data_IF_980739648555
#
_entry.id   IF_980739648555
#
_cell.length_a   1.000
_cell.length_b   1.000
_cell.length_c   1.000
_cell.angle_alpha   90.00
_cell.angle_beta   90.00
_cell.angle_gamma   90.00
#
_symmetry.space_group_name_H-M   'P 1'
#
loop_
_entity.id
_entity.type
_entity.pdbx_description
1 polymer ?
#
# COMPACT_ATOMS: atom_id res chain seq x y z
N UNK A 1 -56.17 -14.31 -0.28
CA UNK A 1 -54.39 -13.50 -0.14
C UNK A 1 -53.25 -14.44 -0.60
N UNK A 2 -53.58 -13.98 -2.07
CA UNK A 2 -52.23 -15.10 -3.12
C UNK A 2 -50.94 -14.59 -2.51
N UNK A 3 -50.52 -15.05 -1.75
CA UNK A 3 -48.85 -14.85 -1.69
C UNK A 3 -47.90 -15.24 -2.70
N UNK A 4 -47.87 -13.87 -4.17
CA UNK A 4 -46.78 -14.29 -4.77
C UNK A 4 -45.09 -14.06 -4.26
N UNK A 5 -45.16 -15.29 -3.75
CA UNK A 5 -43.33 -15.81 -3.63
C UNK A 5 -42.52 -16.03 -4.39
N UNK A 6 -42.01 -14.82 -4.97
CA UNK A 6 -41.43 -14.42 -6.26
C UNK A 6 -39.87 -14.52 -5.79
N UNK A 7 -39.83 -16.08 -5.68
CA UNK A 7 -38.60 -16.54 -5.38
C UNK A 7 -37.25 -15.63 -6.16
N UNK A 8 -36.63 -15.25 -6.05
CA UNK A 8 -35.25 -14.46 -6.58
C UNK A 8 -34.90 -15.75 -6.79
N UNK A 9 -34.95 -16.38 -8.44
CA UNK A 9 -33.62 -17.44 -8.76
C UNK A 9 -32.74 -16.56 -9.13
N UNK A 10 -31.44 -17.27 -8.55
CA UNK A 10 -30.40 -16.81 -8.56
C UNK A 10 -29.68 -16.75 -9.93
N UNK A 11 -30.08 -15.12 -10.14
CA UNK A 11 -29.59 -14.69 -11.69
C UNK A 11 -28.42 -15.37 -12.05
N UNK A 12 -28.23 -15.66 -13.26
CA UNK A 12 -26.55 -16.07 -13.64
C UNK A 12 -26.25 -14.90 -14.15
N UNK A 13 -24.79 -14.85 -13.84
CA UNK A 13 -24.07 -13.55 -14.09
C UNK A 13 -22.92 -13.91 -14.54
N UNK A 14 -22.54 -13.18 -15.60
CA UNK A 14 -20.97 -13.31 -16.54
C UNK A 14 -19.89 -12.59 -14.92
N UNK A 15 -18.80 -12.47 -15.96
CA UNK A 15 -17.45 -12.36 -15.64
C UNK A 15 -17.73 -10.90 -14.92
N UNK A 16 -18.51 -10.01 -15.82
CA UNK A 16 -18.45 -8.66 -15.50
C UNK A 16 -19.32 -7.58 -14.40
N UNK A 17 -20.38 -9.42 -14.46
CA UNK A 17 -21.38 -8.83 -13.23
C UNK A 17 -22.68 -9.07 -13.78
N UNK A 18 -22.66 -8.73 -14.89
CA UNK A 18 -23.99 -8.41 -15.68
C UNK A 18 -24.67 -9.54 -15.95
N UNK A 19 -26.57 -9.75 -15.88
CA UNK A 19 -27.25 -10.76 -15.82
C UNK A 19 -26.87 -11.40 -17.62
N UNK A 20 -26.82 -12.70 -17.25
CA UNK A 20 -27.08 -13.80 -18.33
C UNK A 20 -28.76 -14.27 -18.86
N UNK A 21 -28.73 -14.07 -19.98
CA UNK A 21 -30.41 -14.52 -20.84
C UNK A 21 -29.99 -15.49 -21.83
N UNK A 22 -30.72 -16.33 -22.45
CA UNK A 22 -31.05 -16.84 -23.54
C UNK A 22 -30.88 -15.80 -24.52
N UNK A 23 -30.81 -15.77 -25.65
CA UNK A 23 -30.97 -15.38 -26.89
C UNK A 23 -30.11 -14.06 -27.04
N UNK A 24 -28.89 -14.13 -26.05
CA UNK A 24 -28.19 -12.97 -26.00
C UNK A 24 -26.42 -13.23 -26.91
N UNK A 25 -26.10 -12.22 -27.21
CA UNK A 25 -25.19 -12.69 -28.25
C UNK A 25 -23.97 -12.11 -26.91
N UNK A 26 -22.84 -12.64 -26.52
CA UNK A 26 -21.55 -12.80 -25.87
C UNK A 26 -20.38 -12.74 -26.39
N UNK A 27 -19.11 -11.91 -25.36
CA UNK A 27 -17.67 -12.42 -25.87
C UNK A 27 -17.03 -13.63 -25.02
N UNK A 28 -16.91 -14.80 -25.54
CA UNK A 28 -15.97 -16.18 -24.87
C UNK A 28 -14.93 -15.96 -24.85
N UNK A 29 -14.02 -16.14 -24.12
CA UNK A 29 -12.70 -16.57 -23.92
C UNK A 29 -11.97 -17.71 -23.49
N UNK A 30 -11.85 -18.75 -23.60
CA UNK A 30 -11.12 -19.79 -23.11
C UNK A 30 -10.36 -20.22 -22.44
N UNK A 31 -9.29 -18.97 -22.55
CA UNK A 31 -8.07 -18.85 -21.51
C UNK A 31 -7.88 -17.49 -21.78
N UNK A 32 -6.49 -16.88 -20.66
CA UNK A 32 -6.45 -15.81 -20.82
C UNK A 32 -5.80 -15.03 -22.31
N UNK A 33 -5.23 -16.12 -22.67
CA UNK A 33 -4.72 -15.48 -23.62
C UNK A 33 -5.28 -16.00 -25.29
N UNK A 34 -6.56 -16.51 -25.15
CA UNK A 34 -6.95 -17.21 -26.30
C UNK A 34 -8.07 -16.05 -26.52
N UNK A 35 -8.29 -16.04 -28.09
CA UNK A 35 -9.46 -15.00 -28.81
C UNK A 35 -10.29 -15.05 -28.42
N UNK A 36 -11.43 -13.99 -28.80
CA UNK A 36 -12.43 -13.90 -27.90
C UNK A 36 -13.33 -14.27 -29.49
N UNK A 37 -14.46 -15.05 -29.15
CA UNK A 37 -15.35 -16.16 -29.61
C UNK A 37 -16.92 -15.31 -29.21
N UNK A 38 -17.60 -14.73 -30.65
CA UNK A 38 -19.05 -14.65 -30.49
C UNK A 38 -19.33 -15.94 -30.83
N UNK A 39 -20.28 -15.77 -29.28
CA UNK A 39 -21.30 -16.97 -28.92
C UNK A 39 -23.09 -16.73 -28.61
N UNK A 40 -24.24 -16.99 -29.02
CA UNK A 40 -25.23 -17.02 -28.54
C UNK A 40 -25.14 -17.75 -27.34
N UNK A 41 -25.87 -17.28 -26.61
CA UNK A 41 -26.50 -18.28 -24.94
C UNK A 41 -27.84 -18.92 -25.69
N UNK A 42 -27.87 -20.19 -25.18
CA UNK A 42 -29.40 -21.09 -25.85
C UNK A 42 -29.94 -21.18 -24.55
N UNK A 43 -29.14 -21.74 -22.91
CA UNK A 43 -29.81 -21.91 -22.16
C UNK A 43 -29.01 -21.26 -20.95
N UNK A 44 -29.51 -21.42 -19.45
CA UNK A 44 -28.83 -21.27 -18.22
C UNK A 44 -29.03 -22.86 -17.78
N UNK A 45 -27.69 -23.41 -16.83
CA UNK A 45 -27.78 -24.77 -16.12
C UNK A 45 -28.45 -24.12 -15.06
N UNK A 46 -29.42 -25.58 -14.58
CA UNK A 46 -30.23 -25.58 -12.98
C UNK A 46 -29.30 -26.27 -11.95
N UNK A 47 -27.77 -26.98 -12.54
CA UNK A 47 -27.34 -27.79 -11.67
C UNK A 47 -26.23 -27.21 -11.32
N UNK A 48 -25.19 -27.50 -9.99
CA UNK A 48 -24.08 -26.91 -9.60
C UNK A 48 -23.01 -28.09 -10.71
N UNK A 49 -21.82 -27.55 -10.69
CA UNK A 49 -21.44 -25.76 -11.07
C UNK A 49 -21.93 -24.85 -12.04
N UNK A 50 -22.47 -24.17 -11.60
CA UNK A 50 -22.97 -23.11 -12.72
C UNK A 50 -22.42 -23.48 -14.19
N UNK A 51 -23.18 -23.72 -15.67
CA UNK A 51 -22.81 -23.60 -16.98
C UNK A 51 -23.87 -23.22 -17.05
N UNK A 52 -23.66 -22.47 -18.51
CA UNK A 52 -24.04 -22.07 -19.83
C UNK A 52 -24.16 -22.52 -20.91
N UNK A 53 -25.41 -23.05 -21.37
CA UNK A 53 -24.89 -23.67 -22.73
C UNK A 53 -24.99 -22.81 -23.83
N UNK A 54 -24.18 -22.43 -24.72
CA UNK A 54 -23.41 -21.61 -25.58
C UNK A 54 -23.67 -21.98 -27.04
N UNK A 55 -23.92 -21.68 -27.74
CA UNK A 55 -23.52 -21.99 -29.71
C UNK A 55 -22.55 -20.88 -30.25
N UNK A 56 -21.12 -21.50 -30.71
CA UNK A 56 -20.32 -20.50 -31.66
C UNK A 56 -21.07 -19.96 -32.87
N UNK A 57 -20.75 -18.64 -32.62
CA UNK A 57 -21.37 -17.97 -34.23
C UNK A 57 -20.43 -17.77 -35.21
N UNK A 58 -19.02 -17.97 -35.15
CA UNK A 58 -17.97 -18.11 -36.08
C UNK A 58 -17.93 -19.25 -37.13
N UNK A 59 -18.02 -18.82 -38.45
CA UNK A 59 -17.85 -19.36 -39.37
C UNK A 59 -16.29 -20.84 -39.00
N UNK A 60 -15.78 -20.78 -38.71
CA UNK A 60 -14.40 -21.82 -37.99
C UNK A 60 -15.40 -22.58 -37.11
N UNK A 61 -16.54 -22.70 -36.08
CA UNK A 61 -17.07 -23.61 -34.97
C UNK A 61 -19.06 -23.56 -35.14
N UNK A 62 -18.95 -23.27 -36.53
CA UNK A 62 -20.62 -22.77 -36.61
C UNK A 62 -21.75 -23.85 -36.26
N UNK A 63 -22.20 -23.75 -35.61
CA UNK A 63 -23.48 -24.86 -35.07
C UNK A 63 -23.01 -25.76 -33.72
N UNK A 64 -21.42 -25.64 -33.29
CA UNK A 64 -20.84 -26.41 -31.88
C UNK A 64 -21.34 -25.86 -30.81
N UNK A 65 -21.98 -26.35 -30.46
CA UNK A 65 -22.54 -26.51 -28.72
C UNK A 65 -21.47 -26.66 -27.45
N UNK A 66 -21.42 -25.81 -26.15
CA UNK A 66 -20.89 -26.42 -25.08
C UNK A 66 -21.60 -25.82 -24.19
N UNK A 67 -21.08 -26.40 -23.37
CA UNK A 67 -21.78 -26.34 -21.53
C UNK A 67 -20.12 -25.16 -20.90
N UNK A 68 -20.42 -24.02 -21.09
CA UNK A 68 -19.21 -23.12 -20.64
C UNK A 68 -20.14 -22.97 -19.16
N UNK A 69 -18.56 -22.36 -18.60
CA UNK A 69 -18.29 -21.98 -16.88
C UNK A 69 -18.76 -20.14 -17.11
N UNK A 70 -19.45 -19.39 -16.37
CA UNK A 70 -20.23 -18.23 -17.32
C UNK A 70 -19.15 -17.20 -16.92
N UNK A 71 -17.82 -17.41 -16.13
CA UNK A 71 -16.99 -16.39 -16.00
C UNK A 71 -16.36 -16.55 -16.90
N UNK A 72 -16.25 -17.72 -18.16
CA UNK A 72 -15.59 -16.98 -19.60
C UNK A 72 -16.23 -16.40 -20.63
N UNK A 73 -17.53 -16.23 -20.01
CA UNK A 73 -18.66 -14.61 -20.73
C UNK A 73 -17.78 -13.76 -20.04
N UNK A 74 -17.59 -13.05 -21.04
CA UNK A 74 -16.56 -11.32 -21.15
C UNK A 74 -17.52 -10.08 -20.50
N UNK A 75 -18.12 -10.09 -22.26
CA UNK A 75 -19.06 -8.64 -22.01
C UNK A 75 -20.17 -9.42 -22.66
N UNK A 76 -21.59 -8.58 -23.20
CA UNK A 76 -21.64 -8.63 -24.38
C UNK A 76 -21.27 -8.39 -25.81
N UNK A 77 -21.74 -8.73 -26.57
CA UNK A 77 -20.75 -9.10 -28.06
C UNK A 77 -20.57 -7.69 -28.69
N UNK A 78 -22.59 -6.81 -28.17
CA UNK A 78 -21.88 -5.24 -28.90
C UNK A 78 -21.32 -4.35 -28.23
N UNK A 79 -20.57 -4.82 -27.32
CA UNK A 79 -19.46 -4.35 -26.33
C UNK A 79 -18.06 -4.45 -26.31
N UNK A 80 -17.81 -5.77 -27.13
CA UNK A 80 -16.77 -6.48 -26.80
C UNK A 80 -15.42 -5.70 -27.90
N UNK A 81 -15.44 -5.04 -28.77
CA UNK A 81 -14.32 -3.67 -29.55
C UNK A 81 -14.05 -2.93 -28.22
N UNK A 82 -14.79 -2.15 -28.00
CA UNK A 82 -14.80 -1.27 -26.28
C UNK A 82 -13.87 -2.14 -25.21
N UNK A 83 -14.49 -3.02 -25.30
CA UNK A 83 -13.34 -4.17 -24.33
C UNK A 83 -12.07 -4.71 -24.36
N UNK A 84 -12.15 -5.09 -26.06
CA UNK A 84 -10.77 -5.39 -26.43
C UNK A 84 -9.69 -4.44 -26.01
N UNK A 85 -10.13 -2.91 -26.37
CA UNK A 85 -9.38 -1.72 -26.25
C UNK A 85 -8.84 -1.32 -25.13
N UNK A 86 -9.84 -1.14 -24.56
CA UNK A 86 -9.54 -1.36 -22.84
C UNK A 86 -8.25 -2.38 -22.26
N UNK A 87 -8.64 -3.77 -22.58
CA UNK A 87 -7.78 -4.71 -22.20
C UNK A 87 -6.04 -4.33 -22.86
N UNK A 88 -6.58 -3.70 -24.45
CA UNK A 88 -5.13 -3.51 -24.81
C UNK A 88 -4.94 -2.26 -24.27
N UNK A 89 -5.31 -1.25 -24.13
CA UNK A 89 -4.26 -0.33 -22.99
C UNK A 89 -4.12 -0.59 -21.71
N UNK A 90 -4.76 -1.62 -20.71
CA UNK A 90 -3.95 -2.39 -19.48
C UNK A 90 -2.68 -2.99 -20.31
N UNK A 91 -2.77 -4.11 -21.17
CA UNK A 91 -1.62 -4.41 -21.41
C UNK A 91 -0.64 -3.59 -21.81
N UNK A 92 -0.62 -2.50 -22.59
CA UNK A 92 0.52 -1.51 -22.97
C UNK A 92 0.94 -0.72 -21.51
N UNK A 93 -0.04 -0.88 -20.60
CA UNK A 93 0.85 -0.45 -19.21
C UNK A 93 1.57 -1.38 -18.42
N UNK A 94 1.12 -2.63 -18.55
CA UNK A 94 1.95 -3.94 -17.97
C UNK A 94 2.83 -3.64 -18.64
N UNK A 95 2.93 -3.72 -20.05
CA UNK A 95 4.14 -4.21 -20.57
C UNK A 95 5.22 -2.60 -20.26
N UNK A 96 4.73 -1.81 -20.16
CA UNK A 96 5.46 -0.51 -19.64
C UNK A 96 6.19 -0.64 -18.29
N UNK A 97 5.44 -1.49 -17.56
CA UNK A 97 5.65 -1.36 -16.21
C UNK A 97 6.08 -3.21 -15.77
N UNK A 98 6.66 -3.21 -16.74
CA UNK A 98 7.29 -4.73 -16.59
C UNK A 98 8.33 -4.99 -16.15
N UNK A 99 9.22 -4.12 -15.89
CA UNK A 99 10.28 -3.71 -15.26
C UNK A 99 10.60 -3.94 -13.33
N UNK A 100 9.53 -3.38 -13.08
CA UNK A 100 9.15 -2.72 -11.73
C UNK A 100 8.69 -3.95 -10.68
N UNK A 101 8.22 -5.26 -11.34
CA UNK A 101 8.07 -5.99 -10.54
C UNK A 101 8.88 -6.68 -9.80
N UNK A 102 8.33 -6.89 -8.51
CA UNK A 102 9.43 -7.25 -7.12
C UNK A 102 10.52 -6.30 -7.11
N UNK A 103 10.49 -5.51 -7.46
CA UNK A 103 11.61 -4.54 -7.43
C UNK A 103 11.60 -3.91 -5.84
N UNK A 104 12.56 -3.28 -5.05
CA UNK A 104 12.42 -2.60 -4.04
C UNK A 104 12.12 -1.59 -4.37
N UNK A 105 12.40 -0.99 -5.82
CA UNK A 105 11.92 0.48 -6.30
C UNK A 105 10.65 0.47 -5.97
N UNK A 106 9.80 -0.49 -6.51
CA UNK A 106 8.29 -0.20 -6.98
C UNK A 106 7.93 -0.88 -5.20
N UNK A 107 8.52 -1.54 -4.52
CA UNK A 107 7.99 -1.50 -2.64
C UNK A 107 8.01 0.02 -2.07
N UNK A 108 9.32 0.65 -2.49
CA UNK A 108 9.51 2.22 -2.04
C UNK A 108 8.15 3.05 -2.43
N UNK A 109 7.97 3.02 -3.77
CA UNK A 109 6.82 3.84 -4.22
C UNK A 109 5.61 3.41 -3.42
N UNK A 110 5.61 1.89 -3.35
CA UNK A 110 4.38 1.92 -2.59
C UNK A 110 3.65 2.03 -1.55
N UNK A 111 5.28 2.05 -0.38
CA UNK A 111 5.30 2.53 0.84
C UNK A 111 4.87 4.29 0.75
N UNK A 112 5.65 4.78 0.19
CA UNK A 112 5.51 6.74 -0.37
C UNK A 112 3.89 6.63 -0.21
N UNK A 113 2.86 6.05 -1.57
CA UNK A 113 1.72 6.19 -1.35
C UNK A 113 0.73 5.61 -0.46
N UNK A 114 1.15 4.67 0.46
CA UNK A 114 0.40 4.08 1.42
C UNK A 114 0.63 5.04 2.54
N UNK A 115 1.60 6.03 2.87
CA UNK A 115 1.94 6.50 3.92
C UNK A 115 1.44 8.41 3.41
N UNK A 116 1.14 8.58 2.85
CA UNK A 116 0.76 9.80 2.13
C UNK A 116 0.01 10.34 3.09
N UNK A 117 0.70 11.60 3.88
CA UNK A 117 -0.52 12.42 4.60
C UNK A 117 -1.36 12.85 3.77
N UNK A 118 -2.53 13.05 4.44
CA UNK A 118 -3.64 13.79 4.66
C UNK A 118 -4.47 13.51 2.84
N UNK A 119 -4.13 12.57 1.85
CA UNK A 119 -4.87 12.32 0.72
C UNK A 119 -4.63 11.21 0.17
N UNK A 120 -6.01 11.01 -0.57
CA UNK A 120 -5.62 9.28 -1.18
C UNK A 120 -6.02 9.85 -2.67
N UNK A 121 -5.42 10.84 -3.53
CA UNK A 121 -5.31 10.84 -4.36
C UNK A 121 -4.99 9.92 -5.88
N UNK A 122 -3.92 9.48 -5.13
CA UNK A 122 -3.88 7.73 -5.88
C UNK A 122 -3.25 7.12 -5.53
N UNK A 123 -2.87 5.59 -6.14
CA UNK A 123 -2.69 4.26 -5.40
C UNK A 123 -2.04 3.63 -6.34
N UNK A 124 -0.81 2.91 -5.45
CA UNK A 124 -0.65 2.10 -6.16
C UNK A 124 -1.30 0.92 -6.55
N UNK A 125 -1.19 0.45 -7.73
CA UNK A 125 -1.85 -0.93 -8.25
C UNK A 125 -1.57 -2.35 -7.70
N UNK A 126 -1.98 -3.61 -7.65
CA UNK A 126 -1.53 -4.56 -7.08
C UNK A 126 -1.26 -5.94 -8.19
N UNK A 127 -1.11 -7.04 -8.01
CA UNK A 127 -0.75 -8.46 -8.88
C UNK A 127 -1.07 -8.35 -10.28
N UNK A 128 -1.76 -8.26 -11.06
CA UNK A 128 -1.14 -8.12 -12.61
C UNK A 128 -0.84 -6.95 -12.85
N UNK A 129 -1.16 -5.75 -12.37
CA UNK A 129 -1.17 -4.41 -12.48
C UNK A 129 -0.20 -3.90 -11.21
N UNK A 130 0.24 -4.78 -11.40
CA UNK A 130 1.65 -4.07 -10.23
C UNK A 130 2.79 -3.51 -11.28
N UNK A 131 3.18 -2.43 -10.63
CA UNK A 131 3.87 -1.41 -11.26
C UNK A 131 3.45 0.15 -12.11
N UNK A 132 2.01 -0.20 -11.90
CA UNK A 132 1.16 0.66 -12.50
C UNK A 132 0.51 1.51 -11.16
N UNK A 133 0.29 3.12 -11.03
CA UNK A 133 -0.83 3.71 -10.20
C UNK A 133 -1.66 4.28 -10.82
N UNK A 134 -2.87 4.36 -9.99
CA UNK A 134 -4.02 4.58 -10.73
C UNK A 134 -4.18 5.94 -9.96
N UNK A 135 -4.50 7.67 -10.33
CA UNK A 135 -4.55 8.54 -9.91
C UNK A 135 -6.10 8.81 -9.80
N UNK A 136 -6.92 9.07 -8.96
CA UNK A 136 -8.48 9.58 -8.58
C UNK A 136 -8.09 11.58 -9.35
N UNK A 137 -7.41 12.08 -8.62
CA UNK A 137 -7.14 13.16 -8.89
C UNK A 137 -6.04 13.78 -9.15
N UNK A 138 -5.94 14.28 -10.64
CA UNK A 138 -4.40 14.37 -11.50
C UNK A 138 -4.04 15.92 -10.55
N UNK A 139 -5.63 16.91 -10.64
CA UNK A 139 -5.26 18.47 -10.27
C UNK A 139 -4.76 18.07 -8.90
N UNK A 140 -5.44 17.61 -7.65
CA UNK A 140 -5.02 17.55 -6.59
C UNK A 140 -3.15 17.13 -5.88
N UNK A 141 -2.54 16.04 -6.95
CA UNK A 141 -1.44 15.57 -6.95
C UNK A 141 -0.27 16.61 -7.34
N UNK A 142 -0.76 17.52 -8.85
CA UNK A 142 -0.34 18.35 -9.36
C UNK A 142 0.01 19.15 -8.50
N UNK A 143 -1.27 19.68 -8.11
CA UNK A 143 -1.39 21.29 -6.97
C UNK A 143 -0.49 21.20 -5.61
N UNK A 144 -0.42 19.53 -4.94
CA UNK A 144 0.45 19.17 -4.30
C UNK A 144 1.65 18.72 -4.49
N UNK A 145 2.00 18.08 -5.24
CA UNK A 145 3.67 18.48 -5.79
C UNK A 145 4.27 19.83 -6.66
N UNK A 146 3.52 20.74 -6.69
CA UNK A 146 4.14 21.89 -7.21
C UNK A 146 4.41 21.34 -8.35
N UNK A 147 3.86 20.35 -9.68
CA UNK A 147 5.12 20.10 -11.06
C UNK A 147 4.06 21.27 -12.17
N UNK A 148 4.33 20.21 -13.37
CA UNK A 148 3.61 20.49 -14.26
C UNK A 148 2.57 19.51 -14.93
N UNK A 149 1.26 19.74 -15.10
CA UNK A 149 0.70 18.39 -15.47
C UNK A 149 0.79 17.50 -16.34
N UNK A 150 2.07 17.95 -17.43
CA UNK A 150 2.27 17.30 -18.51
C UNK A 150 3.21 15.82 -18.01
N UNK A 151 4.08 16.16 -16.67
CA UNK A 151 4.73 14.80 -16.22
C UNK A 151 3.60 13.87 -16.06
N UNK A 152 2.53 13.91 -14.93
CA UNK A 152 1.36 12.91 -15.11
C UNK A 152 0.58 12.28 -16.29
N UNK A 153 0.27 13.22 -17.01
CA UNK A 153 -0.69 12.57 -18.41
C UNK A 153 0.22 12.85 -19.36
N UNK A 154 1.50 13.20 -19.61
CA UNK A 154 2.03 13.17 -20.89
C UNK A 154 2.41 11.69 -21.36
N UNK A 155 2.22 10.62 -20.68
CA UNK A 155 2.81 9.08 -21.02
C UNK A 155 2.05 8.83 -22.17
N UNK A 156 2.78 8.17 -23.37
CA UNK A 156 1.86 7.69 -24.15
C UNK A 156 1.14 6.81 -23.95
N UNK A 157 1.38 5.75 -22.81
CA UNK A 157 0.22 4.61 -22.41
C UNK A 157 -0.32 4.90 -21.49
N UNK A 158 -0.17 6.33 -20.61
CA UNK A 158 -1.47 6.56 -20.10
C UNK A 158 -2.98 6.46 -20.42
N UNK A 159 -3.34 5.86 -20.01
CA UNK A 159 -5.28 6.57 -20.14
C UNK A 159 -6.04 6.58 -18.74
N UNK A 160 -7.51 7.29 -18.88
CA UNK A 160 -8.23 7.16 -18.21
C UNK A 160 -9.37 5.97 -18.31
N UNK A 161 -9.64 4.88 -16.65
CA UNK A 161 -10.15 4.06 -16.57
C UNK A 161 -11.98 4.67 -16.67
N UNK A 162 -12.64 3.12 -16.34
CA UNK A 162 -14.04 3.19 -16.21
C UNK A 162 -14.73 4.65 -15.19
N UNK A 163 -13.63 3.95 -13.91
CA UNK A 163 -13.79 4.56 -12.75
C UNK A 163 -13.88 6.02 -13.05
N UNK A 164 -12.91 6.88 -13.54
CA UNK A 164 -12.18 8.19 -13.85
C UNK A 164 -10.86 8.36 -13.69
N UNK A 165 -10.52 7.46 -12.59
CA UNK A 165 -8.74 7.36 -12.62
C UNK A 165 -8.01 7.25 -13.80
N UNK A 166 -6.86 8.59 -14.06
CA UNK A 166 -6.04 8.05 -14.76
C UNK A 166 -5.40 6.31 -14.44
N UNK A 167 -4.76 6.03 -15.05
CA UNK A 167 -3.85 5.06 -15.38
C UNK A 167 -2.71 5.00 -15.89
N UNK A 168 -1.34 5.19 -15.20
CA UNK A 168 -0.23 5.99 -15.78
C UNK A 168 0.90 4.34 -15.11
N UNK A 169 1.98 4.68 -16.50
CA UNK A 169 2.70 3.58 -15.74
C UNK A 169 4.07 3.59 -15.16
N UNK A 170 5.08 2.28 -14.68
CA UNK A 170 6.13 2.79 -14.00
C UNK A 170 7.18 4.00 -13.69
N UNK A 171 7.09 4.59 -15.12
CA UNK A 171 7.65 5.50 -15.11
C UNK A 171 7.33 6.83 -14.47
N UNK A 172 5.94 6.91 -14.63
CA UNK A 172 5.36 8.30 -13.98
C UNK A 172 5.45 7.92 -12.42
N UNK A 173 4.81 6.38 -12.27
CA UNK A 173 4.63 6.18 -10.85
C UNK A 173 5.97 6.56 -9.97
N UNK A 174 7.05 6.10 -10.47
CA UNK A 174 8.35 6.51 -10.19
C UNK A 174 8.78 7.44 -9.92
N UNK A 175 8.37 8.52 -11.04
CA UNK A 175 9.10 10.07 -10.77
C UNK A 175 7.73 10.59 -9.51
N UNK A 176 6.95 10.69 -9.34
CA UNK A 176 5.51 10.97 -8.90
C UNK A 176 6.14 10.46 -7.12
N UNK A 177 6.51 9.55 -7.12
CA UNK A 177 7.37 8.67 -5.88
C UNK A 177 8.52 9.35 -5.21
N UNK A 178 8.94 9.81 -6.16
CA UNK A 178 10.54 10.30 -5.73
C UNK A 178 9.88 11.60 -5.13
N UNK A 179 9.23 12.21 -6.27
CA UNK A 179 8.83 13.40 -6.22
C UNK A 179 8.20 14.20 -4.55
N UNK A 180 7.46 12.92 -4.40
CA UNK A 180 5.98 13.09 -2.51
C UNK A 180 7.37 12.96 -1.74
N UNK A 181 8.53 11.76 -1.73
CA UNK A 181 9.12 11.89 -1.34
C UNK A 181 10.07 12.93 -0.72
N UNK A 182 10.70 13.82 -1.63
CA UNK A 182 11.58 14.87 -1.37
C UNK A 182 10.44 16.01 -0.77
N UNK A 183 9.49 16.01 -1.58
CA UNK A 183 8.44 17.31 -0.87
C UNK A 183 8.06 17.11 0.72
N UNK A 184 7.52 15.84 1.38
CA UNK A 184 7.22 14.87 2.40
C UNK A 184 8.04 14.34 3.24
N UNK A 185 9.82 14.90 2.68
CA UNK A 185 10.54 14.03 3.57
C UNK A 185 10.58 13.96 4.82
N UNK A 186 10.29 15.22 6.07
CA UNK A 186 9.81 15.25 7.48
C UNK A 186 8.64 14.13 7.89
N UNK A 187 8.00 13.65 6.86
CA UNK A 187 6.87 12.50 7.27
C UNK A 187 7.71 11.52 7.16
N UNK A 188 7.68 11.19 5.85
CA UNK A 188 8.64 9.81 5.47
C UNK A 188 10.14 9.53 6.40
N UNK A 189 10.79 10.67 6.57
CA UNK A 189 12.19 9.84 7.73
C UNK A 189 11.39 9.76 8.95
N UNK A 190 10.30 10.09 9.32
CA UNK A 190 9.84 9.84 10.87
C UNK A 190 9.26 8.67 10.64
N UNK A 191 8.58 8.56 9.57
CA UNK A 191 7.77 6.83 9.48
C UNK A 191 8.71 5.70 9.25
N UNK A 192 10.02 6.01 8.41
CA UNK A 192 11.49 4.90 8.32
C UNK A 192 11.72 4.63 9.83
N UNK A 193 12.23 5.57 10.52
CA UNK A 193 11.88 5.95 12.34
C UNK A 193 11.36 5.16 12.62
N UNK A 194 10.20 5.40 12.73
CA UNK A 194 9.32 4.20 13.59
C UNK A 194 9.05 2.92 13.05
N UNK A 195 9.56 2.71 11.68
CA UNK A 195 9.38 1.09 11.19
C UNK A 195 10.80 0.65 11.89
N UNK A 196 11.86 1.50 11.36
CA UNK A 196 12.97 0.50 12.07
C UNK A 196 12.94 0.10 13.91
N UNK A 197 12.48 0.95 14.40
CA UNK A 197 12.07 0.55 16.00
C UNK A 197 11.69 -0.74 16.03
N UNK A 198 10.28 -0.64 14.87
CA UNK A 198 9.48 -1.74 15.65
C UNK A 198 10.49 -2.96 14.78
N UNK A 199 10.85 -2.68 14.04
CA UNK A 199 11.82 -3.54 13.31
C UNK A 199 13.06 -4.56 14.21
N UNK A 200 13.65 -3.14 14.58
CA UNK A 200 14.91 -3.93 16.10
C UNK A 200 13.89 -4.37 17.29
N UNK A 201 12.91 -3.78 17.76
CA UNK A 201 12.30 -4.96 18.61
C UNK A 201 11.86 -6.45 18.30
N UNK A 202 11.27 -6.76 16.82
CA UNK A 202 11.16 -7.79 16.45
C UNK A 202 12.21 -8.85 15.89
N UNK A 203 13.12 -8.25 15.33
CA UNK A 203 14.69 -8.67 15.62
C UNK A 203 15.25 -9.16 16.40
N UNK A 204 14.99 -8.60 17.86
CA UNK A 204 15.67 -8.71 19.45
C UNK A 204 14.70 -10.12 19.96
N UNK A 205 13.00 -10.04 19.48
CA UNK A 205 12.04 -11.08 20.09
C UNK A 205 11.23 -11.65 19.67
N UNK A 206 11.51 -11.69 18.22
CA UNK A 206 9.99 -12.33 17.11
C UNK A 206 8.80 -11.66 17.21
N UNK A 207 8.52 -11.93 17.01
CA UNK A 207 6.66 -11.83 16.85
C UNK A 207 5.52 -12.87 16.56
N UNK A 208 4.46 -12.46 16.92
CA UNK A 208 3.29 -13.19 16.82
C UNK A 208 2.50 -13.16 15.42
N UNK A 209 2.59 -13.70 14.29
CA UNK A 209 2.15 -13.20 13.40
C UNK A 209 0.75 -14.49 12.95
N UNK A 210 -0.85 -14.26 13.14
CA UNK A 210 -1.35 -15.10 13.03
C UNK A 210 -1.76 -16.28 14.46
N UNK A 211 -1.37 -17.71 13.80
CA UNK A 211 -1.51 -18.83 14.66
C UNK A 211 -0.13 -19.52 15.31
N UNK A 212 1.03 -18.60 14.26
CA UNK A 212 2.43 -18.94 14.54
C UNK A 212 3.50 -17.77 15.21
N UNK A 213 4.54 -18.13 15.99
CA UNK A 213 5.54 -17.41 16.10
C UNK A 213 6.19 -17.49 15.22
N UNK A 214 6.98 -15.60 14.56
CA UNK A 214 8.28 -15.87 13.84
C UNK A 214 9.35 -15.26 15.07
N UNK A 215 10.57 -16.57 14.46
CA UNK A 215 11.80 -15.97 15.75
C UNK A 215 12.31 -14.87 15.35
N UNK A 216 13.32 -14.34 16.20
CA UNK A 216 14.47 -13.00 16.08
C UNK A 216 15.00 -13.40 14.81
N UNK A 217 15.64 -14.52 14.82
CA UNK A 217 16.18 -14.71 14.15
C UNK A 217 15.58 -14.69 12.11
N UNK A 218 14.66 -15.06 12.16
CA UNK A 218 13.71 -14.89 11.52
C UNK A 218 13.59 -13.60 10.23
N UNK A 219 13.00 -12.81 11.82
CA UNK A 219 12.73 -11.28 11.43
C UNK A 219 14.15 -10.64 10.93
N UNK A 220 15.15 -10.68 11.76
CA UNK A 220 16.39 -9.92 11.32
C UNK A 220 16.97 -10.82 9.97
N UNK A 221 17.26 -11.79 9.85
CA UNK A 221 16.90 -12.26 8.05
C UNK A 221 16.17 -11.61 7.31
N UNK A 222 14.95 -11.46 7.18
CA UNK A 222 13.93 -10.59 6.51
C UNK A 222 14.31 -9.08 6.50
N UNK A 223 14.34 -8.74 7.47
CA UNK A 223 14.40 -7.30 7.75
C UNK A 223 16.23 -7.08 7.12
N UNK A 224 17.37 -7.64 7.47
CA UNK A 224 18.41 -7.45 6.40
C UNK A 224 18.18 -7.75 4.63
N UNK A 225 17.63 -8.21 4.25
CA UNK A 225 17.16 -8.84 3.01
C UNK A 225 16.22 -7.94 2.29
N UNK A 226 15.22 -7.42 2.94
CA UNK A 226 13.98 -6.57 2.36
C UNK A 226 13.68 -5.11 3.19
N UNK A 227 13.72 -5.13 4.50
CA UNK A 227 13.35 -4.34 5.00
C UNK A 227 14.44 -3.05 5.09
N UNK A 228 15.91 -3.04 5.04
CA UNK A 228 16.88 -2.00 5.55
C UNK A 228 17.15 -1.83 3.96
N UNK A 229 17.40 -2.60 2.63
CA UNK A 229 17.61 -1.96 1.43
C UNK A 229 15.84 -0.58 1.32
N UNK A 230 14.88 -1.08 1.22
CA UNK A 230 13.69 -0.43 1.31
C UNK A 230 13.99 1.17 1.85
N UNK A 231 14.39 1.15 3.42
CA UNK A 231 14.04 2.33 3.83
C UNK A 231 15.27 3.47 3.63
N UNK A 232 16.53 2.51 3.68
CA UNK A 232 17.47 3.06 2.93
C UNK A 232 17.30 3.85 1.54
N UNK A 233 16.68 2.79 0.42
CA UNK A 233 16.38 3.48 -0.49
C UNK A 233 15.11 4.84 -0.37
N UNK A 234 14.47 4.93 0.61
CA UNK A 234 13.54 5.90 1.34
C UNK A 234 13.86 6.84 1.23
N UNK A 235 15.11 6.87 2.20
CA UNK A 235 16.30 7.98 2.82
C UNK A 235 16.60 8.62 1.74
N UNK A 236 17.11 7.85 1.03
CA UNK A 236 17.77 8.38 -0.76
C UNK A 236 17.15 9.45 -1.52
N UNK A 237 15.78 8.79 -1.75
CA UNK A 237 14.50 9.84 -2.34
C UNK A 237 14.18 10.68 -1.68
N UNK A 238 14.46 11.11 -0.33
CA UNK A 238 14.20 12.20 0.49
C UNK A 238 14.80 13.20 0.60
N UNK A 239 16.30 12.60 0.08
CA UNK A 239 17.30 13.57 -0.40
C UNK A 239 18.37 14.04 0.75
N UNK A 240 19.67 14.41 0.34
CA UNK A 240 21.18 14.69 1.63
C UNK A 240 20.39 15.65 2.21
N UNK A 241 19.98 16.73 1.85
CA UNK A 241 19.29 17.80 3.09
C UNK A 241 18.15 17.68 4.44
N UNK A 242 17.47 16.51 3.55
CA UNK A 242 16.23 15.83 4.82
C UNK A 242 17.21 14.61 5.73
N UNK A 243 18.35 14.14 5.39
CA UNK A 243 19.07 13.31 5.93
C UNK A 243 19.82 14.08 7.15
N UNK A 244 20.66 15.23 6.74
CA UNK A 244 21.29 15.89 7.42
C UNK A 244 20.49 16.79 8.77
N UNK A 245 19.05 17.46 8.09
CA UNK A 245 18.20 18.16 8.80
C UNK A 245 17.96 16.87 9.79
N UNK A 246 17.93 15.52 9.92
CA UNK A 246 17.30 14.85 10.62
C UNK A 246 18.14 14.40 11.51
N UNK A 247 19.80 13.97 11.48
CA UNK A 247 20.96 13.72 11.75
C UNK A 247 21.25 15.04 12.87
N UNK A 248 20.83 16.50 12.11
CA UNK A 248 20.69 17.81 13.20
C UNK A 248 19.83 17.54 14.28
N UNK A 249 18.38 17.42 14.27
CA UNK A 249 17.41 17.27 14.94
C UNK A 249 17.80 15.64 16.07
N UNK A 250 18.23 14.63 15.69
CA UNK A 250 18.63 13.70 16.84
C UNK A 250 19.77 14.12 17.45
N UNK A 251 20.96 14.76 16.90
CA UNK A 251 22.67 15.47 17.72
C UNK A 251 21.67 16.46 18.69
N UNK A 252 20.37 16.80 18.00
CA UNK A 252 20.17 18.30 19.23
C UNK A 252 19.18 17.72 20.15
N UNK A 253 18.58 16.11 20.26
CA UNK A 253 17.48 15.78 20.71
C UNK A 253 18.61 14.95 21.85
N UNK A 254 19.59 14.46 21.32
CA UNK A 254 20.97 13.43 22.50
C UNK A 254 21.67 14.61 23.62
N UNK A 255 21.47 16.19 22.52
CA UNK A 255 22.41 16.82 23.63
C UNK A 255 21.16 17.67 24.59
N UNK A 256 20.16 18.01 24.44
CA UNK A 256 19.10 17.84 25.31
C UNK A 256 18.70 17.44 25.98
N UNK A 257 19.10 15.79 25.64
CA UNK A 257 19.07 14.80 26.52
C UNK A 257 20.25 14.96 27.62
N UNK A 258 21.50 15.17 27.08
CA UNK A 258 22.85 14.72 27.81
C UNK A 258 22.78 16.27 29.16
N UNK A 259 22.15 17.24 28.55
CA UNK A 259 21.90 18.37 29.74
C UNK A 259 20.96 17.97 30.71
N UNK A 260 19.69 17.76 30.00
CA UNK A 260 18.55 17.32 30.97
C UNK A 260 19.11 16.51 32.42
N UNK A 261 20.13 15.48 31.96
CA UNK A 261 20.60 14.24 32.68
C UNK A 261 21.97 14.97 33.64
N UNK A 262 22.68 15.76 33.16
CA UNK A 262 23.44 16.48 33.68
C UNK A 262 22.83 17.52 34.85
N UNK A 263 21.81 18.34 34.39
CA UNK A 263 21.03 18.97 35.47
C UNK A 263 20.14 18.04 36.22
N UNK A 264 19.78 17.28 35.94
CA UNK A 264 19.25 16.60 37.34
C UNK A 264 20.53 16.15 38.37
N UNK A 265 21.18 15.64 37.84
CA UNK A 265 22.79 15.43 38.82
C UNK A 265 23.07 16.33 39.25
N UNK A 266 23.32 17.89 38.69
CA UNK A 266 23.41 18.95 40.07
C UNK A 266 22.40 18.90 40.62
N UNK A 267 21.03 19.30 40.49
CA UNK A 267 20.10 19.29 41.32
C UNK A 267 20.18 18.29 42.35
N UNK A 268 20.13 17.12 42.55
CA UNK A 268 20.42 16.16 43.17
C UNK A 268 21.87 16.54 44.47
N UNK A 269 22.85 16.75 43.68
CA UNK A 269 23.84 17.34 44.14
C UNK A 269 23.34 18.28 45.73
N UNK A 270 22.73 19.73 45.22
CA UNK A 270 22.58 20.02 45.60
C UNK A 270 21.80 19.61 46.40
N UNK A 271 20.53 19.25 46.26
CA UNK A 271 20.22 18.71 46.98
C UNK A 271 20.54 18.24 48.45
N UNK A 272 21.63 17.09 48.04
CA UNK A 272 22.24 16.79 49.11
C UNK A 272 22.97 16.93 49.84
N UNK A 273 23.60 18.52 49.96
CA UNK A 273 24.48 19.58 50.44
C UNK A 273 23.83 20.21 51.15
N UNK A 274 22.40 20.05 51.15
CA UNK A 274 21.04 20.65 52.10
C UNK A 274 20.54 22.33 51.36
N UNK A 275 20.98 22.14 50.06
CA UNK A 275 20.09 23.87 49.46
C UNK A 275 19.04 23.46 48.70
N UNK A 276 18.29 23.32 49.24
CA UNK A 276 16.80 23.07 49.11
C UNK A 276 16.38 24.37 48.38
N UNK A 277 16.98 25.53 48.28
CA UNK A 277 16.26 26.81 47.92
C UNK A 277 17.20 26.92 46.19
N UNK A 278 18.20 26.52 46.17
CA UNK A 278 18.89 26.58 44.90
C UNK A 278 18.38 25.57 44.16
N UNK A 279 18.15 24.37 44.68
CA UNK A 279 17.86 23.35 43.89
C UNK A 279 16.39 23.48 43.24
N UNK A 280 15.70 23.83 43.90
CA UNK A 280 14.32 24.23 43.30
C UNK A 280 14.03 25.39 42.45
N UNK A 281 15.11 26.33 42.79
CA UNK A 281 15.63 27.62 41.69
C UNK A 281 15.86 26.82 40.02
N UNK A 282 17.37 25.58 40.45
CA UNK A 282 17.11 25.00 38.94
C UNK A 282 16.38 24.10 38.24
N UNK A 283 15.55 23.70 39.13
CA UNK A 283 14.31 22.92 38.63
C UNK A 283 13.10 23.74 37.80
N UNK A 284 13.18 25.03 38.56
CA UNK A 284 12.24 25.87 38.38
C UNK A 284 12.61 26.21 36.64
N UNK A 285 14.83 27.12 36.64
CA UNK A 285 14.94 27.62 35.47
C UNK A 285 14.84 26.67 34.21
N UNK A 286 14.65 25.46 34.73
CA UNK A 286 14.59 24.43 33.31
C UNK A 286 13.41 24.31 32.59
N UNK A 287 12.39 24.98 33.32
CA UNK A 287 10.87 25.14 32.44
C UNK A 287 10.23 23.93 32.18
N UNK A 288 11.16 22.68 32.42
CA UNK A 288 10.31 21.14 32.60
C UNK A 288 10.55 20.69 34.00
N UNK A 289 9.55 20.06 34.77
CA UNK A 289 9.11 19.29 36.11
C UNK A 289 10.50 18.51 36.14
N UNK A 290 11.30 18.49 36.74
CA UNK A 290 12.59 17.24 36.94
C UNK A 290 11.71 15.78 36.79
N UNK A 291 10.48 15.64 37.59
CA UNK A 291 10.00 14.55 37.30
C UNK A 291 9.33 14.04 35.94
N UNK A 292 9.45 15.10 35.06
CA UNK A 292 8.81 14.51 34.13
C UNK A 292 10.32 14.04 33.56
N UNK A 293 11.08 14.59 33.17
CA UNK A 293 11.93 14.21 32.68
C UNK A 293 12.96 12.72 33.26
N UNK A 294 12.81 12.64 34.68
CA UNK A 294 12.43 10.72 35.16
C UNK A 294 11.93 9.98 34.68
N UNK A 295 10.55 10.60 34.86
CA UNK A 295 9.65 9.85 34.04
C UNK A 295 9.68 9.28 32.57
N UNK A 296 10.29 9.95 31.77
CA UNK A 296 10.51 9.70 30.66
C UNK A 296 11.96 9.13 30.48
N UNK A 297 13.13 9.31 31.24
CA UNK A 297 13.88 8.46 31.48
C UNK A 297 13.72 6.77 32.00
N UNK A 298 12.77 6.88 33.17
CA UNK A 298 12.67 5.64 33.41
C UNK A 298 11.42 4.80 32.67
N UNK A 299 10.46 5.33 31.75
CA UNK A 299 9.44 4.50 30.91
C UNK A 299 10.40 3.83 29.68
N UNK A 300 11.43 4.65 29.34
CA UNK A 300 12.88 4.06 28.56
C UNK A 300 13.50 3.04 28.96
N UNK A 301 14.09 2.95 30.00
CA UNK A 301 14.94 2.19 31.18
C UNK A 301 14.05 0.55 31.17
N UNK A 302 12.71 0.97 31.91
CA UNK A 302 11.91 -0.41 31.88
C UNK A 302 11.70 -0.66 30.64
N UNK A 303 11.42 -0.30 29.24
CA UNK A 303 11.69 -0.83 28.02
C UNK A 303 12.79 -1.45 27.03
N UNK A 304 13.92 -1.16 28.39
CA UNK A 304 15.68 -1.94 28.18
C UNK A 304 15.95 -3.06 28.77
N UNK A 305 15.17 -3.15 30.19
CA UNK A 305 15.67 -4.42 31.46
C UNK A 305 15.08 -5.54 31.21
N UNK A 306 15.32 -6.87 31.72
CA UNK A 306 14.52 -8.24 31.28
C UNK A 306 13.16 -8.68 32.30
N UNK A 307 12.41 -9.42 31.46
CA UNK A 307 11.36 -9.57 32.31
C UNK A 307 9.93 -9.23 33.26
N UNK A 308 9.42 -9.32 32.67
CA UNK A 308 7.86 -9.52 33.56
C UNK A 308 6.71 -10.62 33.28
N UNK A 309 7.25 -12.13 32.92
CA UNK A 309 6.07 -13.24 32.78
C UNK A 309 5.75 -13.49 33.85
N UNK A 310 4.36 -12.99 33.35
CA UNK A 310 3.46 -13.45 34.24
C UNK A 310 2.75 -14.62 33.98
N UNK A 311 2.66 -16.32 34.20
CA UNK A 311 2.18 -16.80 34.35
C UNK A 311 0.55 -17.00 34.94
N UNK A 312 -0.22 -17.52 34.30
CA UNK A 312 -1.50 -17.70 35.24
C UNK A 312 -1.22 -18.95 35.67
N UNK A 313 -2.10 -18.75 36.88
CA UNK A 313 -2.33 -20.41 37.88
C UNK A 313 -3.56 -20.87 37.14
#
# INVERSE_FOLDING_TARGET
MTRTDDGDQPMMKAANGEPIAPDQRWAYRKGAHDPVTCVDILRLGSTRPARVRVRFVEDAYEGHEDWVPPNRLKVRWKDVAAWQEREERWNAVRDASAEARNTTENDAAGWIFDLLPGYNYAKQLWGRDEGALAIRDVDALVADLGIDRTIVVGDPVAFTDDDGSLIVPWRVMHEVARLLAQKHSDHYISEVTKEEREHEHKNRWGYMSGSGHISAEICAEVDEEHGRPLRDLIRQWCGAKAIARQDELDALRAEVKRLGTLVERAVDAVRNAGDEKSARELERDLGIPVEVLRQANRENQRRSGPYGLHRPR
#
